data_IF_096487878834
#
_entry.id   IF_096487878834
#
_cell.length_a   1.000
_cell.length_b   1.000
_cell.length_c   1.000
_cell.angle_alpha   90.00
_cell.angle_beta   90.00
_cell.angle_gamma   90.00
#
_symmetry.space_group_name_H-M   'P 1'
#
loop_
_entity.id
_entity.type
_entity.pdbx_description
1 polymer ?
#
# COMPACT_ATOMS: atom_id res chain seq x y z
N UNK A 1 -10.67 -2.04 -16.41
CA UNK A 1 -9.73 -1.49 -15.35
C UNK A 1 -10.06 -1.20 -13.92
N UNK A 2 -9.55 -1.31 -12.88
CA UNK A 2 -10.00 -0.81 -11.65
C UNK A 2 -9.61 0.55 -11.09
N UNK A 3 -10.75 1.19 -10.68
CA UNK A 3 -10.51 2.56 -11.08
C UNK A 3 -10.33 3.25 -9.38
N UNK A 4 -9.57 3.95 -9.17
CA UNK A 4 -9.39 4.91 -7.96
C UNK A 4 -10.79 5.79 -8.31
N UNK A 5 -11.51 5.79 -6.86
CA UNK A 5 -12.71 6.61 -6.72
C UNK A 5 -12.57 7.84 -6.10
N UNK A 6 -11.84 7.19 -4.53
CA UNK A 6 -11.62 8.65 -4.01
C UNK A 6 -9.70 8.18 -3.42
N UNK A 7 -9.21 9.02 -2.58
CA UNK A 7 -8.24 9.32 -2.06
C UNK A 7 -8.84 10.16 -0.20
N UNK A 8 -8.56 9.86 0.50
CA UNK A 8 -8.72 10.56 1.65
C UNK A 8 -7.47 9.95 2.85
N UNK A 9 -7.64 11.20 3.80
CA UNK A 9 -6.57 11.32 4.69
C UNK A 9 -7.86 10.36 6.09
N UNK A 10 -6.55 10.09 6.69
CA UNK A 10 -6.90 9.09 8.11
C UNK A 10 -6.14 9.13 8.69
N UNK A 11 -6.96 9.50 10.46
CA UNK A 11 -5.86 9.34 11.84
C UNK A 11 -6.13 7.87 12.00
N UNK A 12 -6.57 6.79 11.60
CA UNK A 12 -6.20 5.55 12.06
C UNK A 12 -4.94 5.10 13.37
N UNK A 13 -5.30 4.58 13.85
CA UNK A 13 -4.15 4.22 14.93
C UNK A 13 -3.12 3.26 14.88
N UNK A 14 -3.38 1.76 14.29
CA UNK A 14 -3.10 0.38 14.32
C UNK A 14 -2.87 0.67 13.08
N UNK A 15 -2.56 1.40 11.79
CA UNK A 15 -2.45 1.00 10.19
C UNK A 15 -2.18 2.43 9.50
N UNK A 16 -1.23 2.25 8.72
CA UNK A 16 -0.68 3.46 7.67
C UNK A 16 -1.17 3.70 6.21
N UNK A 17 -2.51 2.70 6.03
CA UNK A 17 -3.29 2.71 4.58
C UNK A 17 -4.12 1.70 4.50
N UNK A 18 -5.25 1.60 3.83
CA UNK A 18 -5.97 0.85 3.48
C UNK A 18 -6.94 1.53 1.99
N UNK A 19 -6.94 -0.05 1.34
CA UNK A 19 -8.07 -0.18 -0.05
C UNK A 19 -9.45 -1.11 0.26
N UNK A 20 -10.30 -0.28 0.41
CA UNK A 20 -11.38 -1.38 0.04
C UNK A 20 -11.96 -1.69 -1.26
N UNK A 21 -12.43 -2.62 -1.83
CA UNK A 21 -13.10 -2.86 -3.31
C UNK A 21 -13.26 -2.13 -3.74
N UNK A 22 -14.22 -0.93 -3.38
CA UNK A 22 -14.83 0.32 -4.14
C UNK A 22 -13.98 1.08 -5.03
N UNK A 23 -12.70 1.03 -4.59
CA UNK A 23 -11.59 1.89 -5.56
C UNK A 23 -11.88 2.82 -4.36
N UNK A 24 -11.26 3.31 -2.59
CA UNK A 24 -11.45 4.08 -2.18
C UNK A 24 -10.14 4.06 -1.62
N UNK A 25 -9.10 4.53 -1.47
CA UNK A 25 -7.94 4.67 -0.25
C UNK A 25 -7.82 5.12 0.50
N UNK A 26 -7.54 5.00 1.86
CA UNK A 26 -7.50 5.99 2.99
C UNK A 26 -5.71 5.79 3.22
N UNK A 27 -5.11 7.19 3.59
CA UNK A 27 -4.00 7.30 3.62
C UNK A 27 -3.77 7.68 5.44
N UNK A 28 -3.14 7.40 5.98
CA UNK A 28 -2.57 7.76 7.49
C UNK A 28 -1.82 9.54 7.23
N UNK A 29 -2.11 10.33 8.18
CA UNK A 29 -1.94 11.73 7.78
C UNK A 29 -0.34 11.83 8.25
N UNK A 30 -0.02 10.64 9.20
CA UNK A 30 1.21 10.39 10.08
C UNK A 30 2.29 9.78 8.43
N UNK A 31 2.09 9.29 7.15
CA UNK A 31 3.12 9.18 6.15
C UNK A 31 3.35 10.42 6.10
N UNK A 32 3.18 11.56 5.95
CA UNK A 32 3.90 12.79 6.21
C UNK A 32 5.22 13.09 6.97
N UNK A 33 5.10 12.32 7.98
CA UNK A 33 6.18 12.48 9.20
C UNK A 33 7.37 11.56 9.28
N UNK A 34 7.24 10.53 8.38
CA UNK A 34 7.84 9.60 7.93
C UNK A 34 8.77 9.50 7.14
N UNK A 35 10.28 8.80 6.64
CA UNK A 35 11.14 8.85 5.50
C UNK A 35 9.98 8.63 4.42
N UNK A 36 10.30 9.05 3.36
CA UNK A 36 9.87 9.51 2.23
C UNK A 36 9.45 7.96 1.35
N UNK A 37 10.63 7.30 1.38
CA UNK A 37 10.61 5.95 1.02
C UNK A 37 9.68 5.15 1.49
N UNK A 38 9.76 4.97 2.84
CA UNK A 38 8.62 4.40 3.55
C UNK A 38 7.24 4.80 3.22
N UNK A 39 6.95 6.16 3.40
CA UNK A 39 5.35 6.59 2.78
C UNK A 39 5.20 6.28 1.15
N UNK A 40 6.29 6.32 0.39
CA UNK A 40 6.01 5.56 -1.21
C UNK A 40 5.82 4.14 -0.92
N UNK A 41 5.95 3.42 -0.46
CA UNK A 41 5.76 1.92 -0.28
C UNK A 41 4.49 1.70 0.44
N UNK A 42 3.83 2.28 1.12
CA UNK A 42 2.48 2.28 1.43
C UNK A 42 1.59 2.79 0.82
N UNK A 43 2.09 3.53 -0.10
CA UNK A 43 1.13 4.34 -1.17
C UNK A 43 1.25 3.35 -2.05
N UNK A 44 2.41 2.35 -3.03
CA UNK A 44 2.46 1.86 -3.70
C UNK A 44 1.46 0.62 -3.45
N UNK A 45 1.51 0.07 -2.13
CA UNK A 45 1.23 -0.55 -1.22
C UNK A 45 -0.97 -0.91 -1.90
N UNK A 46 -1.10 0.81 -1.08
CA UNK A 46 -2.67 0.78 -1.03
C UNK A 46 -2.89 0.99 -2.43
N UNK A 47 -2.35 1.18 -3.64
CA UNK A 47 -2.52 1.39 -5.03
C UNK A 47 -2.35 0.07 -5.83
N UNK A 48 -1.77 -0.69 -5.57
CA UNK A 48 -1.73 -2.35 -5.76
C UNK A 48 -2.98 -2.85 -5.43
N UNK A 49 -3.53 -2.46 -4.07
CA UNK A 49 -4.64 -3.14 -3.72
C UNK A 49 -5.84 -3.41 -5.09
N UNK A 50 -5.88 -2.31 -5.64
CA UNK A 50 -6.77 -1.57 -6.85
C UNK A 50 -6.96 -2.24 -7.64
N UNK A 51 -5.74 -3.49 -7.67
CA UNK A 51 -5.53 -4.75 -8.60
C UNK A 51 -5.51 -5.97 -8.13
N UNK A 52 -5.20 -6.34 -7.71
CA UNK A 52 -5.18 -7.41 -6.11
C UNK A 52 -5.89 -7.38 -5.02
N UNK A 53 -6.74 -7.60 -4.53
CA UNK A 53 -7.68 -7.34 -2.86
C UNK A 53 -6.33 -8.03 -1.85
N UNK A 54 -6.26 -8.83 -2.07
CA UNK A 54 -5.14 -10.28 -1.58
C UNK A 54 -3.47 -9.66 -1.99
N UNK A 55 -2.58 -10.32 -0.89
CA UNK A 55 -1.50 -10.53 -0.82
C UNK A 55 -0.95 -11.71 -2.01
N UNK A 56 -1.21 -11.51 -3.07
CA UNK A 56 -0.81 -13.16 -3.77
C UNK A 56 0.40 -13.03 -4.06
N UNK A 57 0.99 -13.49 -5.09
CA UNK A 57 2.34 -13.58 -5.86
C UNK A 57 2.18 -12.55 -6.97
N UNK A 58 0.92 -12.14 -7.34
CA UNK A 58 0.74 -11.18 -8.26
C UNK A 58 0.86 -9.71 -7.75
N UNK A 59 0.32 -9.84 -6.78
CA UNK A 59 0.34 -8.48 -5.86
C UNK A 59 1.35 -8.41 -5.40
N UNK A 60 3.01 -9.13 -4.91
CA UNK A 60 4.13 -8.29 -4.76
C UNK A 60 4.69 -8.02 -5.92
N UNK A 61 4.14 -8.94 -6.95
CA UNK A 61 5.07 -8.60 -8.89
C UNK A 61 5.11 -7.38 -8.97
N UNK A 62 3.55 -6.63 -8.62
CA UNK A 62 3.28 -5.11 -9.17
C UNK A 62 3.67 -4.31 -8.03
N UNK A 63 3.60 -4.40 -6.85
CA UNK A 63 4.49 -3.93 -5.90
C UNK A 63 5.89 -3.41 -6.70
N UNK A 64 6.56 -4.79 -6.64
CA UNK A 64 7.96 -4.96 -7.01
C UNK A 64 8.02 -4.03 -8.32
N UNK A 65 7.26 -4.04 -8.98
CA UNK A 65 7.57 -3.39 -10.58
C UNK A 65 7.68 -1.73 -10.22
N UNK A 66 7.17 -1.48 -9.20
CA UNK A 66 7.21 0.26 -8.80
C UNK A 66 7.99 0.72 -7.82
N UNK A 67 8.44 -0.35 -6.81
CA UNK A 67 9.14 -0.09 -5.58
C UNK A 67 10.62 -1.34 -5.90
N UNK A 68 11.26 -1.17 -6.74
CA UNK A 68 12.40 -2.44 -7.13
C UNK A 68 13.49 -2.41 -6.37
N UNK A 69 13.50 -1.49 -4.96
CA UNK A 69 14.14 -1.44 -3.93
C UNK A 69 13.40 -2.17 -2.57
N UNK A 70 12.14 -2.81 -3.24
CA UNK A 70 11.58 -3.96 -2.49
C UNK A 70 11.95 -4.97 -2.25
N UNK A 71 12.72 -5.63 -2.70
CA UNK A 71 13.61 -6.82 -3.60
C UNK A 71 14.26 -7.13 -2.24
N UNK A 72 14.65 -6.01 -1.37
CA UNK A 72 16.00 -6.44 -0.22
C UNK A 72 15.16 -7.40 1.11
N UNK A 73 14.13 -7.21 1.27
CA UNK A 73 13.04 -7.60 2.28
C UNK A 73 11.99 -8.61 2.56
N UNK A 74 11.90 -9.47 1.37
CA UNK A 74 11.59 -10.71 1.51
C UNK A 74 11.71 -12.04 2.47
N UNK A 75 12.35 -11.65 3.37
CA UNK A 75 12.17 -13.22 4.49
C UNK A 75 11.91 -12.84 5.83
N UNK A 76 10.47 -12.45 5.70
CA UNK A 76 9.87 -13.18 6.66
C UNK A 76 8.24 -12.98 7.00
N UNK A 77 7.13 -13.57 7.20
CA UNK A 77 6.11 -13.27 7.38
C UNK A 77 5.35 -12.39 8.50
N UNK A 78 4.09 -12.06 7.86
CA UNK A 78 2.92 -10.84 8.52
C UNK A 78 3.12 -9.28 8.67
N UNK A 79 2.90 -9.08 6.71
CA UNK A 79 2.63 -7.79 6.69
C UNK A 79 1.31 -7.41 7.03
N UNK A 80 1.06 -7.03 8.30
CA UNK A 80 -0.24 -6.26 8.66
C UNK A 80 0.49 -4.84 8.32
N UNK A 81 -0.39 -4.41 7.36
CA UNK A 81 -0.54 -2.88 6.79
C UNK A 81 -1.40 -2.18 7.86
#
# INVERSE_FOLDING_TARGET
>A
MPKLKKIRLSSTKNSWGSCSSNGTIALNWKLSLIPQELANYVIIHELSHLIYMNHSQEFWSQVSQFYPKFKVAKKSSNDTA
#
